data_IF_302213370160
#
_entry.id   IF_302213370160
#
_cell.length_a   1.000
_cell.length_b   1.000
_cell.length_c   1.000
_cell.angle_alpha   90.00
_cell.angle_beta   90.00
_cell.angle_gamma   90.00
#
_symmetry.space_group_name_H-M   'P 1'
#
loop_
_entity.id
_entity.type
_entity.pdbx_description
1 polymer ?
#
# COMPACT_ATOMS: atom_id res chain seq x y z
N UNK A 1 -18.57 -11.95 -3.20
CA UNK A 1 -17.90 -11.85 -4.22
C UNK A 1 -16.29 -12.47 -4.03
N UNK A 2 -15.70 -11.63 -3.09
CA UNK A 2 -14.52 -12.32 -2.62
C UNK A 2 -14.53 -13.78 -2.23
N UNK A 3 -15.26 -13.80 -0.92
CA UNK A 3 -15.39 -15.21 -0.68
C UNK A 3 -15.82 -16.07 -1.24
N UNK A 4 -17.08 -15.83 -2.41
CA UNK A 4 -17.33 -16.62 -2.72
C UNK A 4 -16.20 -17.27 -4.26
N UNK A 5 -15.21 -15.80 -4.26
CA UNK A 5 -14.17 -16.38 -5.26
C UNK A 5 -13.08 -17.30 -4.44
N UNK A 6 -12.93 -17.71 -3.03
CA UNK A 6 -11.84 -18.01 -2.68
C UNK A 6 -12.35 -19.36 -2.44
N UNK A 7 -13.33 -19.40 -2.16
CA UNK A 7 -14.58 -21.03 -2.35
C UNK A 7 -14.32 -21.61 -3.85
N UNK A 8 -14.51 -20.68 -4.43
CA UNK A 8 -14.37 -21.60 -6.05
C UNK A 8 -12.71 -21.50 -6.56
N UNK A 9 -11.91 -21.03 -5.54
CA UNK A 9 -10.76 -21.39 -6.46
C UNK A 9 -9.63 -21.22 -4.89
N UNK A 10 -9.63 -22.52 -4.46
CA UNK A 10 -8.93 -22.50 -3.22
C UNK A 10 -7.25 -22.72 -3.30
N UNK A 11 -6.98 -23.26 -4.76
CA UNK A 11 -5.73 -23.09 -4.78
C UNK A 11 -5.38 -21.97 -5.26
N UNK A 12 -6.22 -20.66 -5.90
CA UNK A 12 -5.75 -19.26 -6.47
C UNK A 12 -5.21 -18.44 -5.68
N UNK A 13 -4.10 -17.99 -5.44
CA UNK A 13 -3.24 -16.43 -5.08
C UNK A 13 -4.13 -15.12 -5.23
N UNK A 14 -5.37 -14.73 -4.09
CA UNK A 14 -6.67 -14.39 -4.40
C UNK A 14 -6.13 -12.65 -3.51
N UNK A 15 -5.74 -11.33 -4.38
CA UNK A 15 -5.79 -10.11 -3.97
C UNK A 15 -6.61 -9.29 -4.36
N UNK A 16 -6.64 -8.23 -3.60
CA UNK A 16 -7.50 -7.62 -3.85
C UNK A 16 -6.87 -5.85 -4.11
N UNK A 17 -7.43 -5.34 -4.31
CA UNK A 17 -6.77 -3.68 -4.65
C UNK A 17 -8.17 -2.33 -3.78
N UNK A 18 -7.83 -2.24 -2.46
CA UNK A 18 -8.89 -1.44 -1.75
C UNK A 18 -8.72 0.04 -1.89
N UNK A 19 -9.90 0.66 -2.25
CA UNK A 19 -9.53 1.87 -2.53
C UNK A 19 -10.50 3.01 -1.25
N UNK A 20 -10.23 3.28 0.10
CA UNK A 20 -10.39 3.81 1.29
C UNK A 20 -11.44 5.21 1.01
N UNK A 21 -12.16 5.14 1.29
CA UNK A 21 -13.38 6.61 0.93
C UNK A 21 -12.58 8.05 1.75
N UNK A 22 -12.67 8.74 1.73
CA UNK A 22 -12.27 10.12 1.88
C UNK A 22 -13.28 10.60 3.58
N UNK A 23 -11.96 11.26 4.16
CA UNK A 23 -12.17 11.27 5.25
C UNK A 23 -13.62 11.50 5.81
N UNK A 24 -13.78 12.48 5.08
CA UNK A 24 -15.07 13.41 4.58
C UNK A 24 -15.58 12.78 3.58
N UNK A 25 -17.01 12.37 3.50
CA UNK A 25 -17.67 11.56 2.48
C UNK A 25 -18.98 12.20 3.01
N UNK A 26 -19.77 12.41 1.55
CA UNK A 26 -21.00 12.46 1.85
C UNK A 26 -22.16 11.13 2.45
N UNK A 27 -21.20 9.86 2.37
CA UNK A 27 -21.70 8.71 2.91
C UNK A 27 -21.80 8.61 4.23
N UNK A 28 -22.74 8.89 4.99
CA UNK A 28 -22.48 8.88 6.62
C UNK A 28 -22.14 7.27 7.19
N UNK A 29 -22.33 6.46 6.43
CA UNK A 29 -22.31 5.17 6.90
C UNK A 29 -20.96 4.65 6.03
N UNK A 30 -19.72 5.17 5.63
CA UNK A 30 -19.13 4.55 5.11
C UNK A 30 -18.20 4.05 5.94
N UNK A 31 -18.28 4.15 7.10
CA UNK A 31 -16.91 3.98 8.10
C UNK A 31 -17.29 2.19 8.45
N UNK A 32 -18.71 2.47 8.74
CA UNK A 32 -19.60 0.64 8.69
C UNK A 32 -19.34 -0.51 7.43
N UNK A 33 -19.09 0.71 6.22
CA UNK A 33 -18.76 -0.18 5.01
C UNK A 33 -17.43 -0.55 5.03
N UNK A 34 -16.78 0.28 5.10
CA UNK A 34 -15.60 0.18 5.44
C UNK A 34 -14.52 -1.15 6.81
N UNK A 35 -15.42 -1.27 7.63
CA UNK A 35 -14.86 -1.79 8.47
C UNK A 35 -15.79 -3.54 8.41
N UNK A 36 -16.59 -3.34 8.00
CA UNK A 36 -17.08 -4.95 7.53
C UNK A 36 -16.61 -5.24 6.24
N UNK A 37 -16.09 -4.63 5.43
CA UNK A 37 -15.20 -5.05 4.26
C UNK A 37 -13.91 -4.98 4.23
N UNK A 38 -13.26 -4.63 4.79
CA UNK A 38 -11.93 -4.87 5.24
C UNK A 38 -11.99 -5.80 6.08
N UNK A 39 -12.70 -6.33 6.79
CA UNK A 39 -12.82 -7.56 8.09
C UNK A 39 -13.25 -8.55 7.38
N UNK A 40 -13.78 -8.80 6.41
CA UNK A 40 -14.07 -9.65 5.33
C UNK A 40 -12.70 -10.17 4.46
N UNK A 41 -12.36 -9.34 3.66
CA UNK A 41 -11.43 -9.38 2.81
C UNK A 41 -10.04 -9.91 3.85
N UNK A 42 -9.62 -9.71 4.99
CA UNK A 42 -8.90 -10.24 5.57
C UNK A 42 -8.86 -11.52 5.81
N UNK A 43 -10.06 -12.16 5.90
CA UNK A 43 -10.07 -13.56 5.99
C UNK A 43 -9.89 -14.55 4.40
N UNK A 44 -10.52 -13.54 3.56
CA UNK A 44 -10.70 -14.32 2.24
C UNK A 44 -9.80 -14.41 0.89
N UNK A 45 -8.98 -13.09 1.59
CA UNK A 45 -7.83 -12.98 0.75
C UNK A 45 -6.35 -12.99 1.04
N UNK A 46 -5.39 -13.22 0.36
CA UNK A 46 -3.80 -12.97 0.69
C UNK A 46 -3.04 -12.17 0.97
N UNK A 47 -3.36 -10.78 -0.12
CA UNK A 47 -2.89 -9.39 -0.15
C UNK A 47 -3.92 -8.63 -0.07
N UNK A 48 -3.72 -6.91 0.77
CA UNK A 48 -5.01 -6.29 0.10
C UNK A 48 -3.74 -4.78 -0.05
N UNK A 49 -4.10 -4.31 -1.54
CA UNK A 49 -3.37 -3.23 -1.50
C UNK A 49 -4.00 -1.91 -0.68
N UNK A 50 -4.15 -0.93 -0.46
CA UNK A 50 -4.82 0.21 0.20
C UNK A 50 -4.40 1.20 -0.36
N UNK A 51 -5.39 1.87 -0.89
CA UNK A 51 -5.18 3.57 -1.62
C UNK A 51 -6.38 4.33 -0.98
N UNK A 52 -5.69 5.52 -0.39
CA UNK A 52 -6.53 6.29 0.11
C UNK A 52 -6.76 7.41 -1.03
N UNK A 53 -7.87 7.89 -1.07
CA UNK A 53 -8.74 9.06 -1.99
C UNK A 53 -7.74 10.04 -1.62
N UNK A 54 -7.70 10.56 -0.57
CA UNK A 54 -7.34 11.81 -0.08
C UNK A 54 -6.00 11.73 -0.96
N UNK A 55 -5.11 10.81 -0.24
CA UNK A 55 -3.38 10.71 -0.91
C UNK A 55 -3.65 10.64 -2.08
N UNK A 56 -4.55 10.13 -2.88
CA UNK A 56 -4.06 10.25 -4.47
C UNK A 56 -4.46 11.66 -5.24
N UNK A 57 -5.83 12.17 -4.44
CA UNK A 57 -5.96 13.55 -4.95
C UNK A 57 -4.39 14.51 -4.46
N UNK A 58 -4.19 14.00 -3.37
CA UNK A 58 -3.17 15.07 -2.92
C UNK A 58 -1.89 15.07 -3.85
N UNK A 59 -1.83 13.71 -4.11
CA UNK A 59 -0.70 13.58 -5.60
C UNK A 59 -0.84 14.13 -6.59
N UNK A 60 -2.08 14.14 -7.19
CA UNK A 60 -2.80 14.97 -8.42
C UNK A 60 -2.73 16.54 -7.80
N UNK A 61 -2.55 17.10 -6.92
CA UNK A 61 -3.05 18.36 -6.41
C UNK A 61 -1.20 18.84 -6.62
N UNK A 62 -0.16 18.25 -5.80
CA UNK A 62 1.22 18.49 -5.48
C UNK A 62 1.68 18.05 -6.55
N UNK A 63 1.88 16.80 -7.09
CA UNK A 63 3.03 16.41 -7.87
C UNK A 63 2.55 16.36 -9.32
N UNK A 64 1.23 16.16 -9.77
CA UNK A 64 1.05 16.27 -11.05
C UNK A 64 0.39 17.74 -11.90
N UNK A 65 -0.17 18.82 -11.02
CA UNK A 65 0.15 20.04 -10.64
C UNK A 65 -1.39 20.37 -11.33
N UNK A 66 -2.14 18.85 -10.45
CA UNK A 66 -3.92 19.33 -11.27
C UNK A 66 -4.55 20.15 -10.09
N UNK A 67 -5.13 21.46 -9.93
CA UNK A 67 -5.85 22.24 -9.34
C UNK A 67 -7.38 21.39 -8.71
N UNK A 68 -7.76 20.80 -9.51
CA UNK A 68 -8.88 20.46 -9.30
C UNK A 68 -9.35 18.65 -9.75
N UNK A 69 -8.33 17.68 -9.57
CA UNK A 69 -8.54 16.92 -9.82
C UNK A 69 -9.33 16.39 -9.93
N UNK A 70 -10.25 15.36 -10.96
CA UNK A 70 -11.73 14.66 -11.08
C UNK A 70 -11.06 13.23 -11.04
N UNK A 71 -11.83 12.32 -11.03
CA UNK A 71 -11.92 11.07 -10.40
C UNK A 71 -11.09 10.20 -11.53
N UNK A 72 -11.18 10.47 -12.56
CA UNK A 72 -10.43 10.02 -13.71
C UNK A 72 -8.80 10.27 -13.50
N UNK A 73 -8.40 11.66 -12.91
CA UNK A 73 -7.73 11.83 -12.58
C UNK A 73 -6.45 10.93 -11.36
N UNK A 74 -7.67 11.04 -10.32
CA UNK A 74 -7.48 10.11 -9.25
C UNK A 74 -7.05 8.73 -9.16
N UNK A 75 -7.93 8.27 -10.49
CA UNK A 75 -7.77 6.77 -10.62
C UNK A 75 -6.11 6.21 -11.69
N UNK A 76 -6.17 7.65 -12.49
CA UNK A 76 -4.94 7.38 -13.09
C UNK A 76 -3.81 7.26 -12.02
N UNK A 77 -3.63 8.00 -11.21
CA UNK A 77 -3.13 8.64 -10.48
C UNK A 77 -2.43 7.05 -9.52
N UNK A 78 -3.88 6.35 -9.00
CA UNK A 78 -3.40 5.37 -8.52
C UNK A 78 -3.18 3.92 -9.59
N UNK A 79 -3.66 3.84 -10.13
CA UNK A 79 -3.44 3.32 -11.29
C UNK A 79 -1.61 2.86 -11.96
N UNK A 80 -0.82 4.33 -12.13
CA UNK A 80 -0.37 4.35 -12.10
C UNK A 80 1.34 3.89 -11.35
N UNK A 81 0.37 4.19 -9.90
CA UNK A 81 1.48 3.43 -8.90
C UNK A 81 1.14 1.87 -8.67
N UNK A 82 -0.34 1.20 -9.12
CA UNK A 82 -0.10 -0.46 -8.74
C UNK A 82 0.59 -0.76 -10.18
N UNK A 83 0.18 -0.23 -11.58
CA UNK A 83 0.89 -0.94 -12.57
C UNK A 83 2.26 -1.31 -12.36
N UNK A 84 2.89 -1.06 -12.59
CA UNK A 84 4.47 -1.42 -11.88
C UNK A 84 4.29 -2.74 -11.27
N UNK A 85 3.62 -2.74 -10.52
CA UNK A 85 3.69 -4.18 -9.94
C UNK A 85 3.02 -5.22 -10.24
N UNK A 86 1.69 -4.66 -11.16
CA UNK A 86 1.08 -6.17 -11.73
C UNK A 86 2.13 -6.04 -12.92
N UNK A 87 2.73 -6.01 -13.85
CA UNK A 87 2.92 -6.07 -14.86
C UNK A 87 4.63 -7.38 -14.70
N UNK A 88 4.33 -7.99 -16.14
CA UNK A 88 5.78 -8.48 -16.33
C UNK A 88 7.29 -7.91 -15.40
N UNK A 89 7.41 -8.89 -14.37
CA UNK A 89 9.14 -8.35 -13.75
C UNK A 89 9.77 -9.99 -13.92
N UNK A 90 11.27 -9.44 -13.48
CA UNK A 90 12.13 -10.62 -13.46
C UNK A 90 12.66 -10.53 -11.88
N UNK A 91 12.92 -11.46 -11.05
CA UNK A 91 13.58 -11.88 -10.15
C UNK A 91 15.30 -12.50 -10.03
N UNK A 92 15.74 -11.62 -9.23
CA UNK A 92 17.19 -11.61 -9.33
C UNK A 92 18.27 -10.86 -10.24
N UNK A 93 19.32 -10.56 -9.87
CA UNK A 93 20.19 -9.81 -10.91
C UNK A 93 21.34 -10.58 -11.25
N UNK A 94 21.62 -10.57 -12.22
CA UNK A 94 22.37 -11.10 -13.13
C UNK A 94 22.32 -12.27 -14.48
N UNK A 95 22.87 -13.17 -14.52
CA UNK A 95 22.34 -14.03 -16.11
C UNK A 95 21.04 -14.75 -15.45
N UNK A 96 20.98 -15.36 -14.33
CA UNK A 96 20.18 -16.03 -14.07
C UNK A 96 18.70 -15.52 -13.34
N UNK A 97 17.83 -14.35 -14.41
CA UNK A 97 16.73 -13.89 -14.43
C UNK A 97 15.51 -14.72 -14.34
N UNK A 98 14.71 -15.27 -12.95
CA UNK A 98 13.52 -15.96 -13.11
C UNK A 98 12.14 -14.71 -13.44
N UNK A 99 11.57 -15.00 -14.23
CA UNK A 99 9.88 -14.48 -13.88
C UNK A 99 9.38 -14.47 -12.54
N UNK A 100 8.72 -13.38 -12.04
CA UNK A 100 8.42 -13.43 -11.31
C UNK A 100 6.94 -13.15 -11.58
N UNK A 101 6.16 -13.93 -10.63
CA UNK A 101 4.50 -14.03 -10.68
C UNK A 101 4.12 -12.91 -9.31
N UNK A 102 2.87 -12.65 -9.71
CA UNK A 102 2.65 -12.14 -8.38
C UNK A 102 2.14 -12.67 -7.31
N UNK A 103 1.73 -14.25 -7.15
CA UNK A 103 1.87 -15.23 -6.19
C UNK A 103 2.93 -15.12 -5.36
N UNK A 104 4.13 -15.13 -5.72
CA UNK A 104 5.38 -15.42 -5.28
C UNK A 104 5.91 -13.96 -4.26
N UNK A 105 5.24 -12.50 -5.15
CA UNK A 105 5.31 -11.39 -4.08
C UNK A 105 4.40 -11.48 -3.76
N UNK A 106 3.27 -12.01 -3.60
CA UNK A 106 2.57 -12.12 -1.86
C UNK A 106 2.63 -12.84 -1.01
N UNK A 107 3.44 -14.38 -1.82
CA UNK A 107 4.10 -15.02 -0.26
C UNK A 107 5.34 -14.62 0.21
N UNK A 108 5.93 -13.60 -0.37
CA UNK A 108 6.99 -13.00 -0.03
C UNK A 108 6.73 -11.61 0.89
N UNK A 109 5.67 -10.92 0.45
CA UNK A 109 5.12 -9.82 1.02
C UNK A 109 4.40 -10.59 2.33
N UNK A 110 3.47 -11.26 2.43
CA UNK A 110 2.61 -11.48 3.35
C UNK A 110 3.02 -12.95 4.13
N UNK A 111 3.96 -12.74 4.72
CA UNK A 111 4.38 -14.41 5.04
C UNK A 111 3.50 -15.35 6.28
N UNK A 112 3.34 -14.07 6.56
CA UNK A 112 1.75 -14.31 7.90
C UNK A 112 0.47 -14.08 7.42
N UNK A 113 -0.29 -14.84 7.80
CA UNK A 113 -1.54 -14.65 7.70
C UNK A 113 -2.48 -13.80 8.75
N UNK A 114 -1.82 -12.85 9.54
CA UNK A 114 -2.18 -11.45 10.06
C UNK A 114 -1.80 -10.42 9.53
N UNK A 115 -0.64 -10.12 8.70
CA UNK A 115 -0.50 -9.10 8.07
C UNK A 115 -0.55 -9.12 6.27
N UNK A 116 -1.39 -8.67 6.37
CA UNK A 116 -1.79 -8.71 4.94
C UNK A 116 -1.91 -7.52 3.89
N UNK A 117 -2.12 -6.02 4.75
CA UNK A 117 -1.64 -4.77 4.08
C UNK A 117 -1.09 -4.47 3.39
N UNK A 118 -1.11 -4.18 1.86
CA UNK A 118 0.04 -3.79 1.56
C UNK A 118 -0.33 -1.84 0.79
N UNK A 119 1.18 -1.82 1.19
CA UNK A 119 1.61 -0.18 0.72
C UNK A 119 2.26 0.24 -0.50
N UNK A 120 2.24 1.00 -1.46
CA UNK A 120 2.80 0.95 -3.05
C UNK A 120 3.27 2.79 -2.62
N UNK A 121 4.68 3.10 -2.56
CA UNK A 121 5.13 3.80 -3.28
C UNK A 121 5.93 4.12 -4.56
N UNK A 122 5.74 4.82 -5.52
CA UNK A 122 6.35 5.03 -6.85
C UNK A 122 7.04 6.16 -7.25
N UNK A 123 8.16 6.13 -7.51
CA UNK A 123 8.88 7.37 -7.87
C UNK A 123 9.55 6.89 -9.66
N UNK A 124 9.86 8.07 -10.14
CA UNK A 124 9.25 9.44 -9.97
C UNK A 124 7.79 9.61 -10.18
N UNK A 125 7.57 11.26 -9.62
CA UNK A 125 5.70 11.53 -9.78
C UNK A 125 6.11 12.72 -10.42
N UNK A 126 5.81 12.99 -11.23
CA UNK A 126 6.57 14.11 -12.37
C UNK A 126 4.60 14.50 -12.87
N UNK A 127 4.28 16.06 -13.01
CA UNK A 127 3.45 16.37 -13.94
C UNK A 127 3.61 15.59 -15.61
N UNK A 128 2.26 15.23 -15.73
CA UNK A 128 2.40 14.45 -17.16
C UNK A 128 3.52 15.02 -18.58
N UNK A 129 2.99 16.72 -18.66
CA UNK A 129 4.10 17.51 -19.76
C UNK A 129 5.50 17.57 -19.26
N UNK A 130 5.68 16.90 -18.05
CA UNK A 130 7.82 17.24 -17.56
C UNK A 130 8.32 15.84 -17.66
N UNK A 131 7.50 14.39 -18.26
CA UNK A 131 7.66 12.91 -17.94
C UNK A 131 8.82 13.08 -18.89
N UNK A 132 8.88 13.69 -20.32
CA UNK A 132 9.99 13.58 -21.50
C UNK A 132 11.15 14.00 -20.63
N UNK A 133 11.21 15.22 -20.09
CA UNK A 133 12.49 15.73 -19.42
C UNK A 133 13.12 15.43 -17.96
N UNK A 134 12.28 14.04 -17.26
CA UNK A 134 12.62 13.52 -16.10
C UNK A 134 13.91 12.86 -16.36
N UNK A 135 15.26 12.82 -15.45
CA UNK A 135 16.28 11.87 -15.48
C UNK A 135 16.85 11.81 -14.62
N UNK A 136 16.15 10.75 -13.68
CA UNK A 136 16.64 11.03 -12.65
C UNK A 136 17.66 9.13 -12.53
N UNK A 137 18.56 9.54 -11.64
CA UNK A 137 19.74 8.65 -11.40
C UNK A 137 18.71 7.54 -10.50
N UNK A 138 19.43 6.49 -10.60
CA UNK A 138 18.69 5.21 -9.71
C UNK A 138 19.06 5.27 -7.99
N UNK A 139 20.44 6.18 -7.64
CA UNK A 139 20.42 6.59 -6.28
C UNK A 139 19.43 8.24 -6.14
N UNK A 140 19.45 8.78 -6.90
CA UNK A 140 18.26 9.88 -6.63
C UNK A 140 16.53 8.54 -6.59
N UNK A 141 16.21 8.26 -7.03
CA UNK A 141 14.70 7.24 -7.04
C UNK A 141 14.82 6.58 -6.18
N UNK A 142 16.16 5.91 -5.67
CA UNK A 142 15.89 5.08 -4.19
C UNK A 142 16.02 6.05 -2.61
N UNK A 143 16.84 7.28 -2.71
CA UNK A 143 16.77 8.71 -2.13
C UNK A 143 15.19 8.98 -1.65
N UNK A 144 14.35 9.14 -2.75
CA UNK A 144 12.76 9.39 -3.24
C UNK A 144 12.02 7.93 -2.09
N UNK A 145 12.19 7.11 -2.36
CA UNK A 145 11.73 5.83 -2.07
C UNK A 145 11.99 5.69 -0.47
N UNK A 146 13.43 5.85 -0.08
CA UNK A 146 14.19 6.04 1.44
C UNK A 146 13.02 6.90 2.01
N UNK A 147 13.01 8.42 1.44
CA UNK A 147 11.87 9.35 2.69
C UNK A 147 10.64 8.80 2.37
N UNK A 148 10.16 8.52 1.44
CA UNK A 148 8.56 8.27 1.19
C UNK A 148 8.53 7.32 2.56
N UNK A 149 8.99 6.27 2.76
CA UNK A 149 9.30 5.26 3.45
C UNK A 149 8.90 5.35 4.99
N UNK A 150 10.61 6.24 5.03
CA UNK A 150 10.57 7.20 6.62
C UNK A 150 9.51 8.10 6.95
N UNK A 151 8.91 8.92 6.39
CA UNK A 151 7.84 9.57 6.50
C UNK A 151 6.38 8.84 6.59
N UNK A 152 6.19 8.27 5.83
CA UNK A 152 4.92 7.02 5.61
C UNK A 152 4.57 8.55 4.83
N UNK A 153 4.76 8.66 3.84
CA UNK A 153 3.63 9.20 2.66
C UNK A 153 4.47 8.57 1.39
N UNK A 154 3.03 9.04 0.25
CA UNK A 154 3.30 8.39 -0.69
C UNK A 154 3.95 9.46 -1.85
N UNK A 155 4.20 10.90 -1.43
CA UNK A 155 4.33 11.87 -2.03
C UNK A 155 5.91 12.17 -2.07
N UNK A 156 6.69 12.26 -2.77
CA UNK A 156 8.10 12.53 -2.83
C UNK A 156 8.78 14.02 -1.88
N UNK A 157 7.94 15.33 -2.15
CA UNK A 157 8.27 16.15 -1.91
C UNK A 157 7.61 16.35 -0.54
N UNK A 158 8.86 17.61 0.21
CA UNK A 158 8.61 17.68 1.48
C UNK A 158 7.66 18.75 2.10
N UNK A 159 6.82 19.29 0.80
CA UNK A 159 6.14 20.51 1.08
C UNK A 159 4.33 19.18 1.67
N UNK A 160 4.91 17.96 1.41
CA UNK A 160 3.44 17.08 1.99
C UNK A 160 3.66 16.71 3.26
N UNK A 161 4.93 16.99 3.68
CA UNK A 161 5.07 17.05 5.49
C UNK A 161 4.39 17.92 6.03
N UNK A 162 4.34 19.09 5.53
CA UNK A 162 3.69 20.39 6.69
C UNK A 162 2.13 20.25 6.63
N UNK A 163 1.78 19.32 5.72
CA UNK A 163 -0.21 19.11 5.47
C UNK A 163 -0.24 18.35 6.26
N UNK A 164 0.37 17.28 6.68
CA UNK A 164 -0.16 16.42 7.23
C UNK A 164 0.50 16.55 8.90
N UNK A 165 1.34 17.25 9.33
CA UNK A 165 1.55 17.54 10.81
C UNK A 165 2.57 16.57 11.26
N UNK A 166 3.13 16.30 10.13
CA UNK A 166 4.63 15.29 10.91
C UNK A 166 5.51 15.95 10.65
N UNK A 167 6.21 16.35 12.26
CA UNK A 167 7.02 17.15 12.27
C UNK A 167 8.64 15.87 12.26
N UNK A 168 8.34 14.92 12.50
CA UNK A 168 9.52 14.17 12.91
C UNK A 168 8.63 12.71 11.84
N UNK A 169 10.24 12.12 11.09
CA UNK A 169 10.27 11.17 10.41
C UNK A 169 9.03 9.81 11.23
N UNK A 170 8.19 9.50 10.75
CA UNK A 170 7.44 8.39 12.21
C UNK A 170 7.89 6.94 12.00
N UNK A 171 9.42 6.62 11.55
CA UNK A 171 9.83 5.72 12.07
C UNK A 171 8.92 4.29 11.58
N UNK A 172 8.38 4.29 10.72
CA UNK A 172 7.74 3.18 10.66
C UNK A 172 8.86 2.07 10.61
N UNK A 173 8.13 0.50 10.84
CA UNK A 173 8.38 -0.87 10.75
C UNK A 173 7.89 -1.38 9.54
N UNK A 174 8.53 -1.51 9.10
CA UNK A 174 8.08 -3.02 7.91
C UNK A 174 8.69 -4.38 8.22
N UNK A 175 7.42 -5.44 8.12
CA UNK A 175 7.45 -6.82 7.80
C UNK A 175 8.77 -7.35 6.82
N UNK A 176 8.33 -6.78 5.57
CA UNK A 176 8.68 -6.96 4.10
C UNK A 176 8.53 -6.26 3.39
N UNK A 177 9.60 -6.20 2.60
CA UNK A 177 9.59 -5.21 1.47
C UNK A 177 9.50 -5.54 0.04
N UNK A 178 9.30 -5.48 -0.97
CA UNK A 178 9.19 -5.85 -3.01
C UNK A 178 9.78 -4.23 -3.32
N UNK A 179 11.33 -3.98 -3.90
CA UNK A 179 11.52 -3.19 -4.74
C UNK A 179 11.79 -3.54 -6.07
N UNK A 180 10.90 -2.72 -6.92
CA UNK A 180 10.47 -3.11 -8.21
C UNK A 180 11.42 -1.72 -9.04
N UNK A 181 12.41 -2.44 -9.89
CA UNK A 181 12.81 -1.39 -10.63
C UNK A 181 12.62 -1.56 -11.90
N UNK A 182 12.34 -0.31 -12.79
CA UNK A 182 12.19 -0.46 -14.22
C UNK A 182 12.60 0.61 -14.72
N UNK A 183 12.94 -0.20 -16.31
CA UNK A 183 13.49 0.90 -17.27
C UNK A 183 14.89 0.43 -17.59
N UNK A 184 15.80 1.84 -18.35
CA UNK A 184 17.25 1.49 -18.23
C UNK A 184 18.42 1.45 -17.32
N UNK A 185 18.96 -0.01 -17.28
CA UNK A 185 20.13 -0.40 -16.48
C UNK A 185 19.51 -0.90 -14.87
N UNK A 186 18.00 -1.19 -15.26
CA UNK A 186 17.54 -1.38 -13.72
C UNK A 186 18.10 -2.83 -13.41
N UNK A 187 18.86 -3.94 -14.09
CA UNK A 187 19.15 -5.35 -13.90
C UNK A 187 20.99 -5.12 -12.91
N UNK A 188 21.27 -4.05 -13.46
CA UNK A 188 22.66 -3.94 -13.04
C UNK A 188 22.82 -3.02 -11.73
N UNK A 189 21.75 -2.11 -11.80
CA UNK A 189 21.47 -1.21 -10.98
C UNK A 189 21.06 -1.62 -9.37
N UNK A 190 20.42 -3.20 -9.50
CA UNK A 190 19.48 -3.74 -8.41
C UNK A 190 20.53 -3.85 -7.38
N UNK A 191 21.76 -4.50 -7.60
CA UNK A 191 22.71 -5.12 -6.44
C UNK A 191 23.15 -4.26 -5.43
N UNK A 192 23.25 -2.75 -6.19
CA UNK A 192 23.64 -1.52 -5.53
C UNK A 192 22.54 -1.06 -4.67
N UNK A 193 20.84 -0.95 -5.10
CA UNK A 193 20.09 -0.37 -4.74
C UNK A 193 19.70 -1.13 -3.39
N UNK A 194 19.77 -2.81 -3.38
CA UNK A 194 19.10 -3.69 -2.31
C UNK A 194 20.53 -3.61 -1.12
N UNK A 195 21.37 -3.08 -1.31
CA UNK A 195 22.34 -2.66 -0.86
C UNK A 195 22.67 -1.87 0.49
N UNK A 196 22.37 -0.71 -0.80
CA UNK A 196 22.47 0.95 0.32
C UNK A 196 20.84 0.46 0.89
N UNK A 197 19.49 0.19 -0.05
CA UNK A 197 18.12 -0.17 1.15
C UNK A 197 18.70 -1.08 2.67
N UNK A 198 19.37 -2.07 2.31
CA UNK A 198 19.76 -3.02 3.86
C UNK A 198 20.97 -2.17 4.53
N UNK A 199 21.83 -1.13 4.31
CA UNK A 199 22.41 -0.59 4.86
C UNK A 199 21.97 0.42 5.33
N UNK A 200 20.64 1.21 5.11
CA UNK A 200 19.72 2.06 5.08
C UNK A 200 19.28 2.49 6.92
N UNK A 201 19.33 3.38 7.65
CA UNK A 201 19.20 3.12 9.03
C UNK A 201 17.37 3.98 8.65
N UNK A 202 17.36 4.26 7.79
CA UNK A 202 15.52 5.16 7.39
C UNK A 202 14.86 4.37 7.35
N UNK A 203 14.47 3.12 7.44
CA UNK A 203 13.98 2.14 6.98
C UNK A 203 14.15 0.95 8.25
N UNK A 204 13.57 0.33 8.68
CA UNK A 204 13.21 -0.16 10.15
C UNK A 204 12.66 -1.38 9.69
N UNK A 205 13.08 -2.46 10.17
CA UNK A 205 12.15 -3.61 9.99
C UNK A 205 11.89 -4.45 11.30
N UNK A 206 11.05 -5.28 11.44
CA UNK A 206 10.99 -6.21 12.58
C UNK A 206 11.84 -7.00 12.57
N UNK A 207 12.15 -7.23 14.30
CA UNK A 207 13.12 -7.37 15.16
C UNK A 207 13.42 -9.01 14.85
N UNK A 208 11.99 -9.73 15.03
CA UNK A 208 11.79 -11.10 14.79
C UNK A 208 12.01 -11.68 13.39
N UNK A 209 11.55 -11.18 12.39
CA UNK A 209 12.03 -11.89 11.48
C UNK A 209 13.28 -11.82 10.87
N UNK A 210 14.07 -12.77 11.32
CA UNK A 210 15.61 -12.75 11.75
C UNK A 210 15.81 -13.69 10.41
N UNK A 211 15.48 -13.86 9.32
CA UNK A 211 15.85 -14.72 8.13
C UNK A 211 17.13 -13.83 7.12
N UNK A 212 16.67 -12.41 7.26
CA UNK A 212 17.68 -11.57 6.65
C UNK A 212 17.39 -11.00 5.56
N UNK A 213 16.10 -11.94 4.83
CA UNK A 213 15.39 -11.43 3.55
C UNK A 213 14.26 -11.07 3.83
N UNK A 214 14.55 -9.48 4.38
CA UNK A 214 13.15 -8.54 3.98
C UNK A 214 13.31 -7.52 3.00
N UNK A 215 14.18 -7.73 2.07
CA UNK A 215 14.27 -6.98 0.44
C UNK A 215 14.07 -8.15 -0.36
N UNK A 216 13.23 -8.14 -1.18
CA UNK A 216 12.90 -8.71 -2.29
C UNK A 216 13.40 -7.69 -3.65
N UNK A 217 13.67 -8.19 -4.36
CA UNK A 217 14.49 -7.34 -5.48
C UNK A 217 13.92 -7.80 -6.90
N UNK A 218 13.17 -7.39 -7.71
CA UNK A 218 12.63 -7.61 -9.14
C UNK A 218 13.12 -6.36 -10.37
N UNK A 219 12.96 -6.32 -11.39
CA UNK A 219 13.61 -5.57 -12.58
C UNK A 219 12.77 -5.98 -13.79
N UNK A 220 12.91 -5.34 -14.51
CA UNK A 220 12.20 -4.86 -16.02
C UNK A 220 12.85 -4.12 -16.83
N UNK A 221 13.20 -4.23 -17.94
CA UNK A 221 13.47 -3.57 -18.80
C UNK A 221 12.62 -2.61 -19.52
N UNK A 222 11.52 -2.99 -19.46
CA UNK A 222 10.67 -2.10 -19.71
C UNK A 222 10.00 -1.02 -19.28
N UNK A 223 9.49 -0.04 -19.83
CA UNK A 223 9.28 1.83 -19.38
C UNK A 223 8.01 1.53 -18.54
N UNK A 224 7.51 1.75 -17.80
CA UNK A 224 6.34 2.44 -17.07
C UNK A 224 5.94 3.74 -16.91
N UNK A 225 4.43 4.20 -17.19
CA UNK A 225 4.43 5.60 -17.03
C UNK A 225 4.88 6.65 -18.20
N UNK A 226 5.64 5.95 -19.36
CA UNK A 226 6.69 7.21 -19.75
C UNK A 226 7.72 7.58 -19.31
N UNK A 227 8.32 7.15 -17.76
CA UNK A 227 9.45 7.02 -17.72
C UNK A 227 10.76 6.30 -18.02
N UNK A 228 11.83 6.38 -18.60
CA UNK A 228 12.90 6.07 -18.65
C UNK A 228 13.13 5.21 -17.16
N UNK A 229 13.65 5.73 -16.54
CA UNK A 229 13.56 4.80 -14.80
C UNK A 229 12.35 4.99 -14.16
N UNK A 230 12.28 4.01 -13.28
CA UNK A 230 11.02 3.99 -12.24
C UNK A 230 11.62 3.09 -11.36
N UNK A 231 11.43 3.40 -10.11
CA UNK A 231 11.74 2.74 -8.79
C UNK A 231 10.01 2.69 -8.17
N UNK A 232 9.33 0.74 -7.31
CA UNK A 232 7.86 1.15 -6.78
C UNK A 232 9.03 0.44 -5.54
N UNK A 233 8.10 0.65 -4.45
CA UNK A 233 8.60 -0.14 -3.71
C UNK A 233 6.70 -0.65 -2.95
N UNK A 234 6.64 -1.60 -2.71
CA UNK A 234 5.52 -2.49 -2.21
C UNK A 234 6.12 -2.64 -0.42
N UNK A 235 5.48 -2.62 0.69
CA UNK A 235 6.02 -3.01 1.79
C UNK A 235 4.62 -3.47 2.66
N UNK A 236 4.80 -4.52 3.47
CA UNK A 236 4.04 -4.72 4.23
C UNK A 236 4.78 -3.98 5.57
N UNK A 237 4.01 -3.46 6.49
CA UNK A 237 4.13 -2.66 7.52
C UNK A 237 3.35 -1.84 8.27
N UNK A 238 3.80 -0.82 9.06
CA UNK A 238 3.28 -0.09 10.53
C UNK A 238 2.76 0.92 9.72
N UNK A 239 3.08 1.67 8.20
CA UNK A 239 2.06 2.55 7.28
C UNK A 239 0.88 2.31 7.53
N UNK A 240 0.30 1.28 7.50
CA UNK A 240 -1.23 1.21 7.57
C UNK A 240 -1.91 1.40 9.43
N UNK A 241 -1.51 1.65 9.82
CA UNK A 241 -1.39 1.86 10.81
C UNK A 241 -2.48 2.97 11.14
N UNK A 242 -1.86 4.44 10.69
CA UNK A 242 -2.62 5.49 11.35
C UNK A 242 -4.18 5.29 10.75
N UNK A 243 -4.43 4.75 8.79
CA UNK A 243 -5.99 4.44 8.80
C UNK A 243 -6.62 3.46 9.27
N UNK A 244 -5.85 2.50 9.68
CA UNK A 244 -6.90 1.22 10.47
C UNK A 244 -7.26 1.93 11.87
N UNK A 245 -6.55 2.64 12.57
CA UNK A 245 -7.01 3.94 14.17
C UNK A 245 -7.92 4.93 13.60
N UNK A 246 -7.86 5.57 12.87
CA UNK A 246 -9.30 6.94 12.37
C UNK A 246 -10.24 5.88 11.71
N UNK A 247 -10.11 4.49 11.16
CA UNK A 247 -11.44 4.04 10.88
C UNK A 247 -12.36 3.50 11.91
N UNK A 248 -11.44 2.76 12.77
CA UNK A 248 -11.87 2.43 14.14
C UNK A 248 -12.54 3.02 15.02
N UNK A 249 -12.06 4.36 15.26
CA UNK A 249 -12.15 4.90 16.23
C UNK A 249 -13.49 6.18 15.56
N UNK A 250 -14.07 5.98 13.86
CA UNK A 250 -15.13 6.43 13.39
C UNK A 250 -15.83 5.93 13.59
N UNK A 251 -15.75 3.99 13.28
CA UNK A 251 -16.95 3.28 13.67
C UNK A 251 -17.18 3.13 14.77
N UNK A 252 -16.86 3.21 15.68
CA UNK A 252 -16.91 2.98 17.31
C UNK A 252 -17.79 3.94 17.39
N UNK A 253 -17.37 5.62 17.34
CA UNK A 253 -18.30 6.56 17.62
C UNK A 253 -19.48 6.31 17.20
N UNK A 254 -19.61 5.90 16.18
CA UNK A 254 -21.28 5.45 15.37
C UNK A 254 -21.92 4.42 16.09
N UNK A 255 -20.89 3.54 16.46
CA UNK A 255 -22.00 1.83 17.35
C UNK A 255 -21.91 2.36 18.87
N UNK A 256 -21.28 3.05 19.10
CA UNK A 256 -21.62 3.56 20.66
C UNK A 256 -23.08 3.99 20.96
N UNK A 257 -23.21 5.18 19.40
CA UNK A 257 -24.56 5.81 20.16
C UNK A 257 -25.97 5.19 18.88
N UNK A 258 -25.50 4.03 18.78
CA UNK A 258 -26.50 3.12 17.97
C UNK A 258 -26.52 3.66 16.14
N UNK A 259 -26.12 4.82 15.85
CA UNK A 259 -26.33 5.40 14.57
C UNK A 259 -26.34 4.37 13.50
N UNK A 260 -27.24 4.60 12.30
CA UNK A 260 -27.83 3.51 11.11
C UNK A 260 -27.59 2.42 11.15
N UNK A 261 -27.45 1.90 12.69
CA UNK A 261 -27.40 0.20 12.66
C UNK A 261 -28.58 -0.44 12.17
N UNK A 262 -29.99 -0.03 12.60
CA UNK A 262 -31.20 -0.29 11.89
C UNK A 262 -31.13 -0.68 10.44
N UNK A 263 -30.66 0.23 9.69
CA UNK A 263 -29.99 0.16 7.95
C UNK A 263 -29.78 -1.39 7.53
N UNK A 264 -29.06 -1.76 8.38
CA UNK A 264 -27.97 -2.78 7.97
C UNK A 264 -28.68 -4.05 8.48
N UNK A 265 -29.15 -4.12 9.90
CA UNK A 265 -30.43 -5.03 10.16
C UNK A 265 -31.33 -5.42 9.94
N UNK A 266 -31.84 -4.46 9.10
CA UNK A 266 -33.76 -4.34 8.81
C UNK A 266 -33.63 -4.68 7.30
N UNK A 267 -33.09 -4.51 5.98
CA UNK A 267 -32.33 -4.69 4.87
C UNK A 267 -32.83 -6.06 4.35
N UNK A 268 -32.42 -7.33 4.65
CA UNK A 268 -32.18 -7.80 4.43
C UNK A 268 -32.54 -9.74 5.41
N UNK A 269 -32.01 -9.08 6.97
CA UNK A 269 -31.61 -10.15 7.80
C UNK A 269 -30.54 -11.14 7.73
N UNK A 270 -29.33 -10.67 6.82
CA UNK A 270 -28.02 -11.29 6.13
C UNK A 270 -26.84 -10.01 7.29
N UNK A 271 -27.20 -9.51 7.53
CA UNK A 271 -25.80 -8.69 8.73
C UNK A 271 -26.77 -8.34 10.13
N UNK A 272 -26.41 -9.08 11.01
CA UNK A 272 -26.81 -8.97 12.40
C UNK A 272 -25.62 -7.93 13.43
N UNK A 273 -25.87 -7.59 14.50
CA UNK A 273 -25.00 -6.42 15.37
C UNK A 273 -23.36 -7.53 15.80
N UNK A 274 -23.33 -8.85 15.75
CA UNK A 274 -22.81 -9.70 16.31
C UNK A 274 -21.69 -10.00 15.06
N UNK A 275 -22.04 -9.66 13.98
CA UNK A 275 -21.21 -9.02 12.60
C UNK A 275 -20.52 -7.73 12.60
N UNK A 276 -20.91 -6.89 13.24
CA UNK A 276 -20.04 -5.37 13.75
C UNK A 276 -19.05 -6.01 14.65
N UNK A 277 -19.13 -6.49 15.92
CA UNK A 277 -18.73 -6.83 17.19
C UNK A 277 -17.54 -7.78 16.39
N UNK A 278 -17.74 -8.69 15.84
CA UNK A 278 -16.73 -9.45 15.61
C UNK A 278 -15.61 -9.01 14.03
N UNK A 279 -16.35 -7.81 13.23
CA UNK A 279 -15.51 -7.28 12.67
C UNK A 279 -14.70 -6.04 13.57
N UNK A 280 -15.35 -5.66 14.36
CA UNK A 280 -14.36 -4.65 15.28
C UNK A 280 -13.24 -5.26 16.39
N UNK A 281 -13.46 -6.75 16.18
CA UNK A 281 -12.42 -7.61 17.04
C UNK A 281 -11.14 -7.86 16.09
N UNK A 282 -11.66 -8.29 14.67
CA UNK A 282 -10.60 -8.92 13.82
C UNK A 282 -9.77 -7.59 13.32
N UNK A 283 -10.70 -6.80 13.15
CA UNK A 283 -9.72 -5.22 12.61
C UNK A 283 -9.07 -5.10 13.70
N UNK A 284 -9.53 -4.85 14.87
CA UNK A 284 -9.02 -4.16 16.24
C UNK A 284 -7.66 -5.01 16.66
N UNK A 285 -7.66 -6.23 16.58
CA UNK A 285 -6.38 -7.44 16.59
C UNK A 285 -5.37 -7.05 15.47
N UNK A 286 -5.62 -6.82 14.27
CA UNK A 286 -4.83 -6.44 13.10
C UNK A 286 -4.37 -5.51 13.71
N UNK A 287 -5.09 -4.14 14.31
CA UNK A 287 -4.36 -3.24 14.42
C UNK A 287 -3.45 -3.50 15.64
N UNK A 288 -3.47 -3.79 16.79
CA UNK A 288 -2.54 -4.00 17.58
C UNK A 288 -1.36 -4.91 17.06
N UNK A 289 -1.89 -5.97 16.71
CA UNK A 289 -0.48 -6.69 15.24
C UNK A 289 0.73 -6.08 14.68
N UNK A 290 0.00 -4.97 13.92
CA UNK A 290 0.82 -3.90 13.05
C UNK A 290 1.89 -3.08 14.26
N UNK A 291 1.01 -2.71 15.06
CA UNK A 291 1.30 -1.70 16.36
C UNK A 291 2.51 -2.40 17.14
N UNK A 292 2.20 -3.55 17.48
CA UNK A 292 3.58 -4.14 17.88
C UNK A 292 4.50 -5.21 17.24
N UNK A 293 4.78 -4.96 15.72
CA UNK A 293 6.48 -4.91 14.87
C UNK A 293 7.05 -4.22 15.43
N UNK A 294 7.33 -2.88 16.21
CA UNK A 294 8.32 -2.61 16.41
C UNK A 294 8.78 -2.77 18.42
N UNK A 295 8.27 -3.60 18.92
CA UNK A 295 7.80 -4.33 20.14
C UNK A 295 8.86 -5.19 20.15
#
# INVERSE_FOLDING_TARGET
MTESMADFFPEATLVNIAVAPYHFSEVVVQHYNSLLCLSKLLSAVHGVFIFENEVAQDLCRSMRRINRPTLDDINQTMSSNILPVLLPKFRGGGPCQRHSCLSNDIADLCPHPQYKFLDVKHTPQTADASVEFTFDSWSALLKNIEYMQAAGTASETHASRQRFGANKPANYVNMSSLLILRGLGASEAASECITSMRSSRSIRHAVWSDTGDYYSVCTSPFYVNGYQRSMTLVSNGQTIVPYLQRLLMKATEMFRVGAYLHQYTAVNGDLQVDDFVDSFRSLGQTLQDYRSLGS
#
